data_IF_143697064577
#
_entry.id   IF_143697064577
#
_cell.length_a   1.000
_cell.length_b   1.000
_cell.length_c   1.000
_cell.angle_alpha   90.00
_cell.angle_beta   90.00
_cell.angle_gamma   90.00
#
_symmetry.space_group_name_H-M   'P 1'
#
loop_
_entity.id
_entity.type
_entity.pdbx_description
1 polymer ?
#
# COMPACT_ATOMS: atom_id res chain seq x y z
N UNK A 1 -22.05 18.08 20.12
CA UNK A 1 -20.87 18.73 20.60
C UNK A 1 -19.57 17.45 20.54
N UNK A 2 -19.43 16.64 19.79
CA UNK A 2 -18.34 15.86 19.78
C UNK A 2 -17.23 16.17 19.38
N UNK A 3 -16.37 16.62 20.03
CA UNK A 3 -14.99 16.77 19.95
C UNK A 3 -13.91 15.31 20.04
N UNK A 4 -13.77 15.40 18.53
CA UNK A 4 -12.47 14.29 18.36
C UNK A 4 -11.74 14.91 18.40
N UNK A 5 -10.75 14.40 19.36
CA UNK A 5 -9.50 14.79 19.73
C UNK A 5 -8.54 14.08 18.54
N UNK A 6 -7.59 14.44 17.73
CA UNK A 6 -6.46 14.39 16.85
C UNK A 6 -5.54 13.32 17.78
N UNK A 7 -5.12 12.20 17.53
CA UNK A 7 -4.47 11.62 17.54
C UNK A 7 -3.29 12.10 17.32
N UNK A 8 -2.46 12.97 18.05
CA UNK A 8 -1.21 13.09 17.54
C UNK A 8 0.03 11.74 17.70
N UNK A 9 -0.01 11.10 16.46
CA UNK A 9 0.94 9.90 16.87
C UNK A 9 1.76 10.78 16.73
N UNK A 10 2.98 10.85 17.77
CA UNK A 10 4.33 10.91 17.15
C UNK A 10 4.95 10.18 16.42
N UNK A 11 5.16 9.51 15.01
CA UNK A 11 5.62 9.07 14.56
C UNK A 11 5.94 9.51 13.04
N UNK A 12 7.11 9.48 12.18
CA UNK A 12 7.00 10.54 10.75
C UNK A 12 5.69 10.56 10.42
N UNK A 13 5.54 12.20 10.33
CA UNK A 13 4.39 12.43 9.39
C UNK A 13 4.31 11.15 7.94
N UNK A 14 3.49 10.49 7.86
CA UNK A 14 2.60 9.75 7.13
C UNK A 14 2.55 11.10 5.83
N UNK A 15 2.69 10.41 4.85
CA UNK A 15 1.92 11.26 3.70
C UNK A 15 1.38 10.64 2.87
N UNK A 16 -0.50 10.24 2.45
CA UNK A 16 -1.07 8.85 1.64
C UNK A 16 -0.66 9.92 0.25
N UNK A 17 0.27 9.08 -0.48
CA UNK A 17 0.48 9.56 -1.80
C UNK A 17 -0.40 9.20 -2.66
N UNK A 18 -1.69 9.46 -2.49
CA UNK A 18 -2.93 9.17 -3.53
C UNK A 18 -3.68 10.81 -4.28
N UNK A 19 -3.52 11.03 -5.37
CA UNK A 19 -4.28 11.98 -5.45
C UNK A 19 -5.48 12.11 -5.32
N UNK A 20 -5.86 13.37 -4.24
CA UNK A 20 -6.85 13.58 -3.85
C UNK A 20 -6.83 13.71 -2.59
N UNK A 21 -6.27 13.85 -1.95
CA UNK A 21 -5.05 14.00 -0.52
C UNK A 21 -4.77 15.48 -0.77
N UNK A 22 -5.40 16.23 -1.02
CA UNK A 22 -4.82 17.91 -1.66
C UNK A 22 -4.44 18.34 -0.41
N UNK A 23 -4.71 18.47 1.07
CA UNK A 23 -4.06 19.19 2.32
C UNK A 23 -3.30 18.57 2.68
N UNK A 24 -3.12 17.18 2.39
CA UNK A 24 -1.96 16.48 3.33
C UNK A 24 -2.01 15.62 4.26
N UNK A 25 -3.20 15.63 4.38
CA UNK A 25 -3.59 15.26 6.24
C UNK A 25 -4.06 13.40 6.01
N UNK A 26 -3.39 12.62 5.24
CA UNK A 26 -3.82 11.16 4.98
C UNK A 26 -5.13 10.93 4.88
N UNK A 27 -5.91 11.63 4.67
CA UNK A 27 -7.29 11.02 4.41
C UNK A 27 -7.67 12.16 3.33
N UNK A 28 -8.59 11.11 2.41
CA UNK A 28 -9.34 12.17 1.38
C UNK A 28 -10.98 12.07 1.87
N UNK A 29 -11.28 13.56 2.41
CA UNK A 29 -12.20 14.42 2.45
C UNK A 29 -12.79 15.36 2.15
N UNK A 30 -13.79 15.92 2.56
CA UNK A 30 -14.52 17.22 2.00
C UNK A 30 -13.01 18.20 2.61
N UNK A 31 -12.31 17.96 3.24
CA UNK A 31 -11.25 18.94 3.47
C UNK A 31 -10.37 19.07 2.55
N UNK A 32 -10.06 17.80 1.48
CA UNK A 32 -9.52 18.32 0.50
C UNK A 32 -10.28 18.84 -0.61
N UNK A 33 -11.30 18.51 -0.56
CA UNK A 33 -12.89 19.50 -1.63
C UNK A 33 -12.05 21.02 -1.28
N UNK A 34 -12.40 21.31 -0.19
CA UNK A 34 -12.08 22.95 0.30
C UNK A 34 -10.44 23.81 0.61
N UNK A 35 -9.52 22.25 0.10
CA UNK A 35 -8.36 22.99 -0.44
C UNK A 35 -7.55 23.07 -1.65
N UNK A 36 -8.80 22.28 -2.48
CA UNK A 36 -8.36 22.21 -3.97
C UNK A 36 -9.45 24.03 -4.54
N UNK A 37 -10.77 24.25 -3.89
CA UNK A 37 -11.32 25.29 -3.99
C UNK A 37 -10.41 26.41 -3.49
N UNK A 38 -9.83 26.23 -2.16
CA UNK A 38 -8.84 27.11 -2.01
C UNK A 38 -7.22 27.55 -2.98
N UNK A 39 -6.81 26.69 -3.65
CA UNK A 39 -5.90 27.21 -4.69
C UNK A 39 -6.23 27.27 -5.54
N UNK A 40 -7.70 27.53 -6.43
CA UNK A 40 -8.25 27.66 -7.24
C UNK A 40 -8.63 29.38 -7.04
N UNK A 41 -9.01 29.46 -5.76
CA UNK A 41 -9.09 31.29 -5.18
C UNK A 41 -8.02 31.59 -4.94
N UNK A 42 -6.94 30.97 -4.80
CA UNK A 42 -5.23 31.66 -4.88
C UNK A 42 -5.13 32.12 -3.28
N UNK A 43 -6.15 31.15 -2.51
CA UNK A 43 -5.91 31.24 -0.51
C UNK A 43 -5.16 30.29 -0.28
N UNK A 44 -4.93 28.75 -0.96
CA UNK A 44 -4.10 28.56 -0.64
C UNK A 44 -3.02 27.72 -1.51
N UNK A 45 -1.25 27.41 -0.69
CA UNK A 45 -0.68 26.78 -1.43
C UNK A 45 -0.96 25.42 -2.62
N UNK A 46 -0.07 25.80 -3.94
CA UNK A 46 -0.44 24.31 -4.53
C UNK A 46 0.13 23.68 -3.90
N UNK A 47 -0.50 22.47 -3.70
CA UNK A 47 -0.28 20.62 -3.10
C UNK A 47 0.22 19.71 -5.08
N UNK A 48 0.84 19.11 -5.07
CA UNK A 48 1.30 18.07 -6.05
C UNK A 48 0.03 17.01 -5.84
N UNK A 49 -0.77 16.72 -4.71
CA UNK A 49 -2.07 16.03 -4.56
C UNK A 49 -3.50 16.47 -4.72
N UNK A 50 -3.44 17.62 -5.31
CA UNK A 50 -4.45 18.22 -5.38
C UNK A 50 -4.60 18.27 -7.28
N UNK A 51 -4.00 17.95 -8.10
CA UNK A 51 -4.35 17.60 -9.34
C UNK A 51 -4.55 15.69 -9.15
N UNK A 52 -6.27 16.01 -8.56
CA UNK A 52 -6.79 14.97 -8.61
C UNK A 52 -6.62 13.53 -9.79
N UNK A 53 -7.33 14.37 -10.79
CA UNK A 53 -7.08 13.50 -12.08
C UNK A 53 -5.82 13.67 -12.92
N UNK A 54 -5.02 13.78 -12.40
CA UNK A 54 -3.40 14.34 -12.97
C UNK A 54 -3.53 14.62 -14.44
N UNK A 55 -4.00 15.50 -14.34
CA UNK A 55 -4.20 16.22 -16.02
C UNK A 55 -3.07 17.43 -16.03
N UNK A 56 -2.74 17.80 -15.29
CA UNK A 56 -1.85 18.62 -14.76
C UNK A 56 -2.36 20.63 -15.15
N UNK A 57 -3.69 20.54 -14.21
CA UNK A 57 -4.20 21.73 -13.79
C UNK A 57 -5.18 21.67 -12.80
N UNK A 58 -4.58 22.13 -12.02
CA UNK A 58 -6.30 22.29 -10.38
C UNK A 58 -7.19 23.21 -10.58
N UNK A 59 -7.99 22.31 -10.66
CA UNK A 59 -9.42 22.93 -11.66
C UNK A 59 -10.64 22.11 -10.88
N UNK A 60 -11.69 22.48 -11.70
CA UNK A 60 -13.12 21.63 -11.26
C UNK A 60 -13.28 20.29 -11.34
N UNK A 61 -12.38 19.73 -12.16
CA UNK A 61 -12.54 18.38 -12.10
C UNK A 61 -11.78 17.10 -11.27
N UNK A 62 -11.08 18.39 -10.69
CA UNK A 62 -10.00 17.62 -8.86
C UNK A 62 -11.11 16.94 -8.20
N UNK A 63 -11.65 18.36 -8.18
CA UNK A 63 -12.81 18.35 -6.86
C UNK A 63 -13.76 17.29 -7.47
N UNK A 64 -14.37 17.25 -8.40
CA UNK A 64 -15.15 16.19 -8.93
C UNK A 64 -14.81 14.85 -8.44
N UNK A 65 -13.53 14.28 -9.08
CA UNK A 65 -12.56 13.47 -8.73
C UNK A 65 -12.74 12.91 -7.97
N UNK A 66 -12.24 14.06 -6.88
CA UNK A 66 -11.96 13.96 -5.04
C UNK A 66 -13.85 13.50 -4.45
N UNK A 67 -15.00 14.16 -4.88
CA UNK A 67 -15.82 13.91 -4.35
C UNK A 67 -16.22 12.25 -5.02
N UNK A 68 -15.91 11.80 -5.88
CA UNK A 68 -15.99 10.49 -6.20
C UNK A 68 -15.35 9.56 -5.55
N UNK A 69 -14.22 9.64 -5.22
CA UNK A 69 -12.98 9.02 -4.40
C UNK A 69 -14.01 9.02 -3.03
N UNK A 70 -14.22 9.92 -2.23
CA UNK A 70 -14.89 9.99 -1.14
C UNK A 70 -16.28 9.59 -1.03
N UNK A 71 -17.04 9.34 -2.32
CA UNK A 71 -18.31 8.82 -2.27
C UNK A 71 -18.05 7.31 -2.58
N UNK A 72 -16.86 6.71 -2.82
CA UNK A 72 -16.41 5.49 -3.48
C UNK A 72 -17.11 5.17 -4.73
N UNK A 73 -16.88 6.22 -6.04
CA UNK A 73 -17.68 6.06 -7.50
C UNK A 73 -16.51 6.30 -8.20
N UNK A 74 -15.18 6.60 -7.67
CA UNK A 74 -14.29 6.69 -8.54
C UNK A 74 -14.18 5.35 -9.97
N UNK A 75 -14.38 5.65 -11.00
CA UNK A 75 -13.63 4.75 -11.75
C UNK A 75 -12.21 4.24 -11.98
N UNK A 76 -11.09 5.09 -11.36
CA UNK A 76 -9.91 5.07 -11.86
C UNK A 76 -9.01 6.11 -10.25
N UNK A 77 -7.93 5.64 -10.06
CA UNK A 77 -7.71 6.09 -8.56
C UNK A 77 -6.02 5.94 -8.74
N UNK A 78 -5.70 7.48 -8.73
CA UNK A 78 -4.13 8.19 -8.88
C UNK A 78 -3.07 8.23 -7.65
N UNK A 79 -1.93 7.51 -7.70
CA UNK A 79 -1.09 7.46 -6.89
C UNK A 79 0.13 7.42 -6.83
N UNK A 80 1.42 7.30 -5.96
CA UNK A 80 2.13 6.97 -6.03
C UNK A 80 2.98 6.42 -5.25
N UNK A 81 3.38 5.06 -6.02
CA UNK A 81 3.83 3.76 -5.43
C UNK A 81 5.13 4.36 -4.71
N UNK A 82 5.65 2.96 -3.88
CA UNK A 82 6.68 2.95 -3.13
C UNK A 82 8.16 3.42 -4.03
N UNK A 83 8.18 3.31 -5.65
CA UNK A 83 9.06 3.35 -5.99
C UNK A 83 8.93 4.91 -6.58
N UNK A 84 8.21 5.64 -6.20
CA UNK A 84 7.67 7.21 -6.60
C UNK A 84 6.99 6.93 -8.07
N UNK A 85 6.68 6.21 -8.33
CA UNK A 85 6.41 6.13 -9.68
C UNK A 85 3.97 6.49 -9.58
N UNK A 86 4.21 7.64 -10.39
CA UNK A 86 2.56 7.86 -10.67
C UNK A 86 1.67 6.38 -11.51
N UNK A 87 0.76 6.10 -10.54
CA UNK A 87 0.16 4.97 -11.76
C UNK A 87 -1.21 5.40 -11.30
N UNK A 88 -2.25 4.74 -12.43
CA UNK A 88 -3.21 5.06 -12.61
C UNK A 88 -3.40 3.96 -12.96
N UNK A 89 -5.06 3.04 -11.56
CA UNK A 89 -5.41 1.96 -11.80
C UNK A 89 -6.73 2.24 -11.61
N UNK A 90 -7.40 0.97 -12.74
CA UNK A 90 -9.08 1.24 -12.52
C UNK A 90 -9.43 0.37 -11.76
N UNK A 91 -10.81 1.05 -10.88
CA UNK A 91 -11.57 0.43 -9.60
C UNK A 91 -12.94 0.23 -10.83
N UNK A 92 -13.85 -0.55 -9.97
CA UNK A 92 -13.09 -1.42 -8.48
C UNK A 92 -12.08 -2.64 -9.06
N UNK A 93 -11.08 -2.79 -8.41
CA UNK A 93 -9.95 -4.11 -8.54
C UNK A 93 -10.83 -4.62 -7.96
N UNK A 94 -10.85 -6.34 -8.46
CA UNK A 94 -11.34 -7.43 -8.29
C UNK A 94 -10.83 -8.65 -7.72
N UNK A 95 -9.69 -8.60 -8.91
CA UNK A 95 -8.79 -9.21 -9.30
C UNK A 95 -7.12 -9.13 -8.93
N UNK A 96 -6.12 -9.58 -8.31
CA UNK A 96 -4.97 -9.41 -7.59
C UNK A 96 -4.01 -10.35 -7.60
N UNK A 97 -2.97 -10.35 -8.08
CA UNK A 97 -1.59 -10.57 -7.99
C UNK A 97 -0.53 -10.30 -6.91
N UNK A 98 -0.90 -11.10 -5.98
CA UNK A 98 0.08 -11.14 -4.54
C UNK A 98 1.36 -11.90 -4.60
N UNK A 99 2.12 -11.85 -4.75
CA UNK A 99 3.91 -12.13 -4.59
C UNK A 99 4.33 -12.45 -3.40
N UNK A 100 3.97 -11.65 -2.30
CA UNK A 100 4.55 -11.62 -1.06
C UNK A 100 3.45 -12.11 0.12
N UNK A 101 4.19 -12.74 1.67
CA UNK A 101 3.02 -13.60 2.28
C UNK A 101 3.09 -11.94 3.36
N UNK A 102 4.16 -10.91 3.15
CA UNK A 102 3.80 -9.92 4.10
C UNK A 102 2.49 -9.16 3.48
N UNK A 103 2.38 -9.18 1.78
CA UNK A 103 0.69 -8.63 1.05
C UNK A 103 0.15 -9.54 1.23
N UNK A 104 0.14 -10.55 1.39
CA UNK A 104 -1.02 -11.40 1.72
C UNK A 104 -1.21 -11.01 2.98
N UNK A 105 -0.61 -11.17 4.17
CA UNK A 105 -1.18 -10.54 5.81
C UNK A 105 -1.89 -9.30 5.39
N UNK A 106 -1.56 -8.19 4.88
CA UNK A 106 -2.31 -7.15 4.06
C UNK A 106 -3.97 -6.92 4.10
N UNK A 107 -3.82 -8.38 3.09
CA UNK A 107 -4.99 -8.18 2.34
C UNK A 107 -5.97 -9.21 3.25
N UNK A 108 -5.47 -10.03 4.02
CA UNK A 108 -6.04 -10.57 5.16
C UNK A 108 -6.73 -9.55 6.19
N UNK A 109 -5.87 -8.16 6.74
CA UNK A 109 -5.85 -7.41 7.30
C UNK A 109 -7.30 -6.89 7.38
N UNK A 110 -7.27 -5.50 5.58
CA UNK A 110 -7.82 -5.72 4.85
C UNK A 110 -9.20 -6.25 4.15
N UNK A 111 -9.60 -7.57 5.09
CA UNK A 111 -10.39 -8.76 4.70
C UNK A 111 -10.83 -8.77 2.96
N UNK A 112 -10.06 -8.38 2.50
CA UNK A 112 -9.92 -8.39 0.75
C UNK A 112 -9.50 -9.90 0.40
N UNK A 113 -9.52 -10.64 0.91
CA UNK A 113 -8.75 -12.08 0.46
C UNK A 113 -8.90 -12.36 -1.14
N UNK A 114 -10.60 -12.55 -1.01
CA UNK A 114 -11.28 -13.02 -2.25
C UNK A 114 -10.47 -12.07 -3.55
N UNK A 115 -10.69 -11.24 -3.32
CA UNK A 115 -9.75 -10.68 -4.67
C UNK A 115 -8.10 -10.95 -5.10
N UNK A 116 -8.07 -12.21 -4.36
CA UNK A 116 -6.79 -12.21 -4.52
C UNK A 116 -6.71 -13.77 -5.93
N UNK A 117 -6.54 -13.98 -7.18
CA UNK A 117 -6.48 -14.96 -7.94
C UNK A 117 -5.41 -15.44 -8.20
N UNK A 118 -4.19 -15.25 -7.82
CA UNK A 118 -2.68 -16.00 -7.64
C UNK A 118 -1.46 -14.95 -6.88
N UNK A 119 -1.17 -16.38 -5.98
CA UNK A 119 -0.13 -15.69 -5.08
C UNK A 119 1.01 -16.32 -5.65
N UNK A 120 2.27 -16.38 -4.52
CA UNK A 120 3.53 -17.37 -4.57
C UNK A 120 3.74 -18.25 -4.03
N UNK A 121 4.74 -19.29 -4.43
CA UNK A 121 5.42 -20.49 -4.00
C UNK A 121 5.31 -20.31 -2.58
N UNK A 122 6.02 -19.08 -2.21
CA UNK A 122 6.45 -18.78 -0.18
C UNK A 122 4.69 -18.71 0.43
N UNK A 123 3.81 -18.19 -0.18
CA UNK A 123 2.03 -18.44 0.31
C UNK A 123 1.51 -19.88 0.41
N UNK A 124 1.76 -20.58 -0.56
CA UNK A 124 1.78 -22.06 -0.42
C UNK A 124 2.44 -23.07 0.62
N UNK A 125 3.92 -22.50 0.56
CA UNK A 125 4.28 -23.84 2.32
C UNK A 125 4.06 -22.93 3.68
N UNK A 126 2.95 -21.75 3.46
CA UNK A 126 2.60 -21.07 4.36
C UNK A 126 0.61 -21.64 4.74
N UNK A 127 0.78 -22.14 4.30
CA UNK A 127 -1.17 -23.12 4.21
C UNK A 127 -1.92 -22.96 5.41
N UNK A 128 -0.45 -23.14 7.09
CA UNK A 128 -1.76 -23.41 8.29
C UNK A 128 -2.01 -21.38 8.20
N UNK A 129 -0.94 -20.50 7.60
CA UNK A 129 -1.54 -19.13 7.85
C UNK A 129 -2.30 -18.83 6.71
N UNK A 130 -2.33 -19.00 5.49
CA UNK A 130 -2.95 -18.61 4.25
C UNK A 130 -3.31 -19.84 3.72
N UNK A 131 -4.78 -20.77 4.86
CA UNK A 131 -5.52 -21.44 4.30
C UNK A 131 -6.84 -21.02 3.17
N UNK A 132 -7.11 -19.90 3.08
CA UNK A 132 -7.86 -19.57 2.05
C UNK A 132 -6.89 -19.17 0.24
N UNK A 133 -5.66 -19.40 0.31
CA UNK A 133 -5.06 -19.19 -0.33
C UNK A 133 -4.35 -20.92 -1.13
N UNK A 134 -4.61 -21.78 -0.12
CA UNK A 134 -4.28 -22.92 0.01
C UNK A 134 -4.46 -23.69 -2.08
N UNK A 135 -5.77 -23.30 -2.59
CA UNK A 135 -5.78 -23.94 -4.08
C UNK A 135 -5.76 -23.08 -5.23
N UNK A 136 -4.95 -22.08 -4.66
CA UNK A 136 -5.07 -21.00 -5.89
C UNK A 136 -3.63 -21.13 -6.49
N UNK A 137 -4.07 -20.65 -7.94
CA UNK A 137 -2.60 -20.85 -9.24
C UNK A 137 -1.38 -19.88 -8.43
N UNK A 138 -0.58 -20.47 -8.52
CA UNK A 138 1.10 -20.04 -8.41
C UNK A 138 1.50 -19.17 -9.50
N UNK A 139 2.14 -17.96 -9.58
CA UNK A 139 2.73 -17.56 -10.34
C UNK A 139 3.83 -17.31 -10.54
N UNK A 140 4.94 -18.00 -9.40
CA UNK A 140 6.22 -18.04 -9.10
C UNK A 140 6.87 -17.84 -7.83
N UNK A 141 8.22 -17.92 -7.34
CA UNK A 141 8.47 -17.75 -6.04
C UNK A 141 8.14 -16.34 -5.53
N UNK A 142 9.45 -15.81 -5.09
CA UNK A 142 9.59 -14.78 -4.36
C UNK A 142 9.15 -13.65 -5.23
N UNK A 143 9.17 -13.66 -6.70
CA UNK A 143 8.69 -12.70 -7.94
C UNK A 143 7.72 -13.95 -8.54
N UNK A 144 7.40 -12.40 -9.63
CA UNK A 144 6.54 -13.48 -10.83
C UNK A 144 7.53 -14.26 -11.89
N UNK A 145 7.48 -15.44 -11.96
CA UNK A 145 8.28 -16.10 -12.91
C UNK A 145 7.39 -16.64 -14.69
N UNK A 146 6.17 -16.87 -14.02
CA UNK A 146 4.92 -17.12 -14.67
C UNK A 146 4.43 -15.80 -15.09
N UNK A 147 4.80 -15.34 -16.12
CA UNK A 147 3.74 -14.63 -16.55
C UNK A 147 2.79 -14.88 -17.96
N UNK A 148 3.07 -15.47 -18.22
CA UNK A 148 1.78 -15.94 -18.81
C UNK A 148 0.68 -16.67 -18.12
N UNK A 149 0.89 -17.54 -17.12
CA UNK A 149 0.15 -17.87 -15.63
C UNK A 149 -0.32 -16.54 -15.43
N UNK A 150 0.56 -16.03 -14.78
CA UNK A 150 -0.19 -14.37 -14.67
C UNK A 150 -1.33 -13.38 -15.17
N UNK A 151 -0.86 -13.38 -16.44
CA UNK A 151 -2.18 -12.92 -17.46
C UNK A 151 -2.97 -13.55 -17.89
N UNK A 152 -2.98 -15.00 -17.95
CA UNK A 152 -4.12 -16.14 -17.87
C UNK A 152 -4.88 -15.56 -17.02
N UNK A 153 -4.91 -15.74 -15.89
CA UNK A 153 -6.14 -15.24 -14.71
C UNK A 153 -6.29 -14.21 -14.61
N UNK A 154 -6.50 -12.97 -15.79
CA UNK A 154 -7.17 -12.29 -16.08
C UNK A 154 -7.13 -11.23 -15.05
N UNK A 155 -5.87 -10.59 -14.40
CA UNK A 155 -5.74 -9.95 -13.05
C UNK A 155 -6.39 -8.30 -13.57
N UNK A 156 -6.53 -7.50 -12.42
CA UNK A 156 -6.84 -6.26 -12.36
C UNK A 156 -5.80 -5.72 -12.36
N UNK A 157 -4.71 -6.14 -11.40
CA UNK A 157 -3.63 -5.40 -10.95
C UNK A 157 -2.58 -6.52 -10.53
N UNK A 158 -1.48 -6.24 -10.91
CA UNK A 158 -0.22 -7.09 -10.00
C UNK A 158 0.18 -6.37 -8.56
N UNK A 159 1.17 -6.44 -7.65
CA UNK A 159 1.91 -6.06 -6.59
C UNK A 159 2.90 -6.43 -6.68
N UNK A 160 3.95 -5.59 -7.03
CA UNK A 160 5.74 -5.44 -6.81
C UNK A 160 6.34 -5.19 -5.62
N UNK A 161 7.33 -5.17 -5.57
CA UNK A 161 8.51 -4.57 -4.19
C UNK A 161 9.31 -3.66 -4.85
N UNK A 162 9.81 -2.76 -4.03
CA UNK A 162 10.66 -1.50 -4.62
C UNK A 162 12.04 -2.10 -5.49
N UNK A 163 12.16 -2.81 -4.38
CA UNK A 163 14.62 -3.19 -4.54
C UNK A 163 14.15 -4.34 -5.45
N UNK A 164 13.66 -5.84 -5.71
CA UNK A 164 14.18 -6.33 -6.34
C UNK A 164 13.12 -7.59 -6.29
N UNK A 165 12.58 -7.77 -7.99
CA UNK A 165 13.09 -7.98 -8.98
C UNK A 165 13.21 -6.50 -9.42
N UNK A 166 13.77 -5.77 -10.60
CA UNK A 166 13.45 -4.35 -11.28
C UNK A 166 11.94 -4.35 -11.74
N UNK A 167 11.53 -3.03 -11.41
CA UNK A 167 9.95 -3.30 -11.55
C UNK A 167 9.61 -3.14 -13.28
N UNK A 168 10.63 -2.55 -14.05
CA UNK A 168 10.62 -2.69 -15.26
C UNK A 168 10.55 -4.25 -15.99
N UNK A 169 10.70 -4.92 -15.31
CA UNK A 169 11.14 -6.74 -15.73
C UNK A 169 8.92 -6.98 -15.63
N UNK A 170 8.56 -6.23 -14.78
CA UNK A 170 7.08 -6.30 -14.72
C UNK A 170 6.06 -5.93 -15.29
N UNK A 171 6.59 -4.75 -15.72
CA UNK A 171 5.65 -3.56 -16.59
C UNK A 171 6.21 -4.32 -18.16
N UNK A 172 7.45 -4.56 -18.41
CA UNK A 172 7.76 -4.89 -19.67
C UNK A 172 6.22 -6.07 -20.57
N UNK A 173 6.25 -7.13 -18.95
CA UNK A 173 5.83 -8.08 -19.95
C UNK A 173 4.42 -7.93 -19.17
N UNK A 174 3.94 -7.11 -18.86
CA UNK A 174 2.03 -6.70 -18.51
C UNK A 174 1.70 -5.58 -19.24
N UNK A 175 2.22 -4.67 -19.78
CA UNK A 175 1.93 -3.73 -20.50
C UNK A 175 1.43 -4.43 -21.59
N UNK A 176 1.74 -5.21 -22.57
CA UNK A 176 0.94 -5.51 -23.50
C UNK A 176 -0.36 -5.97 -23.47
N UNK A 177 -0.50 -6.82 -22.38
CA UNK A 177 -1.66 -7.32 -22.02
C UNK A 177 -2.82 -6.50 -21.04
N UNK A 178 -2.37 -4.95 -20.76
CA UNK A 178 -2.93 -3.76 -20.20
C UNK A 178 -2.84 -4.03 -18.73
N UNK A 179 -2.36 -4.51 -17.92
CA UNK A 179 -2.04 -4.89 -16.89
C UNK A 179 -1.22 -3.89 -15.95
N UNK A 180 -1.72 -3.49 -14.98
CA UNK A 180 -0.72 -2.68 -14.02
C UNK A 180 -0.37 -2.98 -13.10
N UNK A 181 0.61 -2.45 -12.90
CA UNK A 181 1.89 -2.69 -11.64
C UNK A 181 1.83 -2.11 -10.67
N UNK A 182 1.19 -2.30 -9.47
CA UNK A 182 1.45 -1.14 -7.77
C UNK A 182 2.97 -1.68 -7.47
N UNK A 183 3.95 -0.86 -7.10
CA UNK A 183 5.02 -1.15 -6.09
C UNK A 183 4.50 -0.65 -4.54
N UNK A 184 4.19 -1.84 -3.47
CA UNK A 184 4.00 -1.65 -2.11
C UNK A 184 4.78 -2.02 -1.45
N UNK A 185 5.96 -1.71 -0.59
CA UNK A 185 6.88 -1.87 0.37
C UNK A 185 6.68 -2.44 2.31
N UNK A 186 5.72 -3.85 1.84
CA UNK A 186 5.37 -3.93 3.16
C UNK A 186 6.93 -4.62 4.14
N UNK A 187 8.02 -5.28 3.46
CA UNK A 187 9.11 -5.38 4.17
C UNK A 187 10.21 -4.09 4.68
N UNK A 188 9.75 -3.08 4.18
CA UNK A 188 9.91 -2.07 5.56
C UNK A 188 8.95 -1.49 6.32
N UNK A 189 9.54 -2.04 7.80
CA UNK A 189 7.94 -1.04 8.37
C UNK A 189 7.65 -0.20 8.91
N UNK A 190 9.20 1.19 7.93
CA UNK A 190 8.42 2.48 7.82
C UNK A 190 7.53 2.99 6.91
N UNK A 191 7.03 1.66 5.99
CA UNK A 191 6.05 1.93 4.53
C UNK A 191 4.67 1.48 4.98
N UNK A 192 4.91 0.21 6.08
CA UNK A 192 3.45 -0.74 6.43
C UNK A 192 2.15 -0.05 6.60
N UNK A 193 2.34 0.84 7.53
CA UNK A 193 1.14 1.65 7.52
C UNK A 193 0.47 2.54 6.58
N UNK A 194 1.22 3.26 5.60
CA UNK A 194 1.07 3.99 4.29
C UNK A 194 0.45 2.91 3.59
N UNK A 195 1.11 1.95 3.31
CA UNK A 195 1.09 1.01 2.24
C UNK A 195 -0.74 0.23 2.54
N UNK A 196 -0.72 0.38 3.64
CA UNK A 196 -1.83 -0.41 4.13
C UNK A 196 -2.78 0.45 4.08
N UNK A 197 -3.01 1.65 4.06
CA UNK A 197 -3.83 3.05 3.81
C UNK A 197 -3.90 2.93 2.50
N UNK A 198 -3.07 2.94 1.73
CA UNK A 198 -3.52 3.19 0.11
C UNK A 198 -3.68 1.73 -0.71
N UNK A 199 -3.35 0.68 -0.10
CA UNK A 199 -3.88 -0.66 -0.49
C UNK A 199 -5.47 -0.62 0.34
N UNK A 200 -6.01 0.09 1.15
CA UNK A 200 -7.60 0.04 1.20
C UNK A 200 -8.51 1.03 0.76
N UNK A 201 -7.24 2.15 0.10
CA UNK A 201 -8.21 2.83 -1.25
C UNK A 201 -8.32 1.66 -2.47
N UNK A 202 -7.31 1.55 -3.03
CA UNK A 202 -7.13 0.56 -3.82
C UNK A 202 -8.06 -0.69 -3.98
N UNK A 203 -8.14 -1.22 -2.82
CA UNK A 203 -9.27 -1.95 -2.98
C UNK A 203 -10.43 -2.27 -2.52
N UNK A 204 -11.15 -0.95 -1.95
CA UNK A 204 -12.51 -0.33 -2.06
C UNK A 204 -12.97 -0.62 -0.11
N UNK A 205 -11.54 -0.71 0.52
CA UNK A 205 -11.98 -1.12 1.89
C UNK A 205 -11.73 -0.48 2.82
N UNK A 206 -11.44 1.06 2.75
CA UNK A 206 -11.73 2.21 3.52
C UNK A 206 -12.22 1.67 4.83
N UNK A 207 -10.83 2.23 5.91
CA UNK A 207 -11.34 1.87 7.20
C UNK A 207 -11.31 0.38 8.04
N UNK A 208 -10.98 -0.59 6.90
CA UNK A 208 -11.06 -1.72 7.53
C UNK A 208 -9.23 -2.32 8.02
N UNK A 209 -8.62 -0.92 7.87
CA UNK A 209 -7.02 -1.21 8.50
C UNK A 209 -6.74 -0.57 9.92
N UNK A 210 -7.87 0.58 10.22
CA UNK A 210 -7.83 1.18 10.93
C UNK A 210 -7.82 0.65 12.59
N UNK A 211 -8.49 -0.96 12.72
CA UNK A 211 -8.17 -1.67 14.09
C UNK A 211 -6.35 -1.95 14.31
N UNK A 212 -6.45 -2.66 12.79
CA UNK A 212 -4.65 -3.39 12.92
C UNK A 212 -3.60 -1.34 12.88
N UNK A 213 -3.78 -0.61 12.40
CA UNK A 213 -3.13 0.77 12.63
C UNK A 213 -3.22 0.67 14.07
N UNK A 214 -4.26 0.90 15.13
CA UNK A 214 -4.43 1.42 16.14
C UNK A 214 -3.79 0.54 16.87
N UNK A 215 -3.66 -0.76 16.58
CA UNK A 215 -3.18 -2.05 17.70
C UNK A 215 -1.50 -2.09 17.41
N UNK A 216 -1.20 -1.67 16.18
CA UNK A 216 0.18 -1.27 15.92
C UNK A 216 1.27 -0.39 16.60
N UNK A 217 0.38 1.00 16.33
CA UNK A 217 0.84 2.36 16.91
C UNK A 217 0.50 2.16 18.16
N UNK A 218 -0.22 1.51 19.36
CA UNK A 218 -0.11 1.11 20.43
C UNK A 218 1.16 0.58 21.10
N UNK A 219 1.62 -0.62 20.21
CA UNK A 219 2.54 -1.10 20.96
C UNK A 219 3.84 -0.31 20.08
N UNK A 220 3.97 0.35 19.07
CA UNK A 220 5.06 1.16 18.45
C UNK A 220 4.94 2.71 19.75
N UNK A 221 4.34 2.95 20.24
CA UNK A 221 4.53 4.07 21.37
C UNK A 221 4.52 3.65 22.67
N UNK A 222 4.66 2.42 22.95
CA UNK A 222 5.15 1.79 24.84
C UNK A 222 6.74 1.30 24.25
N UNK A 223 7.18 0.56 23.43
CA UNK A 223 8.75 0.60 22.80
C UNK A 223 9.29 1.83 22.63
N UNK A 224 8.37 3.15 21.90
CA UNK A 224 9.37 4.14 21.93
C UNK A 224 9.47 5.03 23.57
N UNK A 225 8.05 5.43 23.96
CA UNK A 225 8.27 5.63 25.19
C UNK A 225 9.39 4.94 26.12
N UNK A 226 9.71 3.79 26.11
CA UNK A 226 10.85 3.06 27.25
C UNK A 226 11.71 3.58 26.44
N UNK A 227 12.03 3.07 25.31
CA UNK A 227 13.45 3.45 24.72
C UNK A 227 14.52 4.68 24.44
N UNK A 228 13.46 6.12 24.94
CA UNK A 228 13.54 7.19 24.51
C UNK A 228 13.90 7.68 25.82
N UNK A 229 13.65 6.77 26.71
CA UNK A 229 13.90 7.42 28.07
C UNK A 229 14.90 6.78 28.61
N UNK A 230 15.59 5.59 27.84
CA UNK A 230 16.93 5.09 28.22
C UNK A 230 18.43 6.14 27.86
N UNK A 231 19.28 6.09 28.66
CA UNK A 231 20.65 6.71 27.89
C UNK A 231 21.17 5.50 27.11
N UNK A 232 22.28 6.10 26.67
CA UNK A 232 22.92 5.73 25.49
C UNK A 232 23.37 4.50 26.33
N UNK A 233 24.13 4.44 28.04
CA UNK A 233 24.75 3.34 27.88
C UNK A 233 23.89 2.32 28.81
N UNK A 234 22.80 2.37 28.91
CA UNK A 234 21.36 1.43 29.13
C UNK A 234 21.04 0.72 28.02
N UNK A 235 21.65 0.60 26.83
CA UNK A 235 20.89 0.71 25.72
C UNK A 235 22.10 -0.62 25.41
N UNK A 236 21.53 -2.13 25.33
CA UNK A 236 22.23 -3.06 25.23
C UNK A 236 22.75 -3.11 23.92
N UNK A 237 23.91 -3.28 23.83
CA UNK A 237 24.57 -3.99 22.24
C UNK A 237 24.21 -5.23 21.57
N UNK A 238 23.55 -5.41 20.64
CA UNK A 238 22.87 -6.15 19.95
C UNK A 238 23.92 -6.64 18.66
N UNK A 239 24.41 -7.89 18.50
CA UNK A 239 24.67 -8.00 16.97
C UNK A 239 23.66 -8.93 16.20
N UNK A 240 23.54 -8.47 15.22
CA UNK A 240 22.51 -9.25 14.65
C UNK A 240 23.58 -9.96 13.69
N UNK A 241 23.46 -11.44 13.55
CA UNK A 241 23.81 -12.78 12.82
C UNK A 241 22.69 -12.90 11.57
N UNK A 242 22.66 -12.89 10.48
CA UNK A 242 21.53 -13.67 9.28
C UNK A 242 22.62 -14.88 8.86
N UNK A 243 22.06 -16.06 8.57
CA UNK A 243 22.88 -16.41 7.79
C UNK A 243 21.68 -17.06 6.49
N UNK A 244 22.19 -17.35 5.24
CA UNK A 244 21.46 -17.97 4.48
C UNK A 244 21.79 -19.28 3.99
N UNK A 245 21.03 -20.64 4.22
CA UNK A 245 21.06 -21.89 4.16
C UNK A 245 21.74 -22.08 2.97
N UNK A 246 23.34 -22.55 2.40
CA UNK A 246 23.69 -22.87 1.32
C UNK A 246 23.29 -24.15 0.37
N UNK A 247 23.61 -24.16 -0.69
CA UNK A 247 23.07 -25.35 -1.67
C UNK A 247 23.20 -26.86 -1.06
N UNK A 248 24.20 -26.64 -0.16
CA UNK A 248 24.72 -27.86 -0.35
C UNK A 248 24.55 -28.32 1.20
N UNK A 249 24.05 -26.77 2.61
CA UNK A 249 24.15 -26.77 3.46
C UNK A 249 23.29 -28.24 4.70
N UNK A 250 23.30 -29.42 5.39
CA UNK A 250 22.39 -29.67 6.51
C UNK A 250 22.77 -29.03 7.70
N UNK A 251 21.87 -27.79 7.49
CA UNK A 251 22.13 -27.51 9.27
C UNK A 251 20.22 -27.30 9.77
N UNK A 252 20.25 -27.89 10.76
CA UNK A 252 18.94 -27.83 12.04
C UNK A 252 17.43 -26.85 11.13
#
# INVERSE_FOLDING_TARGET
MLCSLPILACGSHLTLKIYGNANLDDTIDQRDVDYVEGIINGTQEYSELADANNDGNIGQEDIAQIEDIVAGRETNLILKDTANRTVSIDIPVERVIVPSGLTAEAFKVLKATEKVVGVSNAIHEKTYFFPEFADLPSVGGWKIEDYEAAISLDPDLVISYEKWPPISEAEEKLDPAGIPVVVLEFTDPNFVTEELVKLSYILGTNGAEDRYIQWRSGYERQIDDYVNNLSRDERPSVFLETGFKGLNDVGT
#
